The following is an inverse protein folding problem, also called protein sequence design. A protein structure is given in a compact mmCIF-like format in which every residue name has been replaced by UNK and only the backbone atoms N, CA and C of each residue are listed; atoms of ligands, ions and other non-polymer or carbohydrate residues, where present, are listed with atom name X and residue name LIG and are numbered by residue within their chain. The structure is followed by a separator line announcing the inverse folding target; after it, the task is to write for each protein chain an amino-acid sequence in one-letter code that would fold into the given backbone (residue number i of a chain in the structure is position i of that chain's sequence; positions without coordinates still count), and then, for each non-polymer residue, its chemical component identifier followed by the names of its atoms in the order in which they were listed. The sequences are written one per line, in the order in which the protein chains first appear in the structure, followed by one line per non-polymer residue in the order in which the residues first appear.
data_IF_441018307062
#
_entry.id   IF_441018307062
#
_cell.length_a   1.000
_cell.length_b   1.000
_cell.length_c   1.000
_cell.angle_alpha   90.00
_cell.angle_beta   90.00
_cell.angle_gamma   90.00
#
_symmetry.space_group_name_H-M   'P 1'
#
loop_
_entity.id
_entity.type
_entity.pdbx_description
1 polymer ?
#
# COMPACT_ATOMS: atom_id res chain seq x y z
N UNK A 1 12.25 -8.39 -11.73
CA UNK A 1 11.87 -7.56 -13.23
C UNK A 1 10.47 -7.37 -13.13
N UNK A 2 9.67 -6.55 -12.28
CA UNK A 2 8.55 -6.29 -12.17
C UNK A 2 7.46 -4.67 -12.26
N UNK A 3 8.22 -3.98 -12.75
CA UNK A 3 8.28 -2.54 -12.19
C UNK A 3 7.18 -2.34 -13.94
N UNK A 4 7.07 -3.27 -14.91
CA UNK A 4 6.74 -2.87 -15.98
C UNK A 4 5.14 -2.88 -16.41
N UNK A 5 4.61 -3.93 -15.43
CA UNK A 5 3.25 -3.91 -15.68
C UNK A 5 2.25 -2.20 -15.40
N UNK A 6 2.52 -1.71 -14.41
CA UNK A 6 1.94 -0.80 -13.95
C UNK A 6 2.76 0.43 -14.94
N UNK A 7 3.42 0.15 -15.80
CA UNK A 7 3.69 0.82 -17.08
C UNK A 7 3.12 0.55 -18.21
N UNK A 8 2.20 -0.74 -18.65
CA UNK A 8 2.08 -0.89 -19.38
C UNK A 8 1.06 0.71 -19.95
N UNK A 9 1.16 0.85 -21.05
CA UNK A 9 0.36 1.78 -21.98
C UNK A 9 -1.07 1.65 -21.80
N UNK A 10 -1.80 0.49 -21.44
CA UNK A 10 -3.14 -0.02 -20.94
C UNK A 10 -4.35 0.88 -19.87
N UNK A 11 -3.06 0.93 -18.54
CA UNK A 11 -3.36 1.60 -17.66
C UNK A 11 -3.01 2.99 -17.49
N UNK A 12 -2.37 3.30 -18.08
CA UNK A 12 -2.28 4.91 -18.41
C UNK A 12 -3.29 5.38 -18.81
N UNK A 13 -4.00 4.56 -19.92
CA UNK A 13 -5.13 5.29 -21.10
C UNK A 13 -6.57 5.05 -19.72
N UNK A 14 -6.93 4.20 -18.34
CA UNK A 14 -7.84 4.51 -17.60
C UNK A 14 -8.66 5.89 -17.45
N UNK A 15 -9.17 6.18 -18.35
CA UNK A 15 -9.73 7.65 -18.18
C UNK A 15 -10.24 8.14 -16.77
N UNK A 16 -9.53 8.83 -16.08
CA UNK A 16 -9.82 9.00 -14.61
C UNK A 16 -10.78 9.62 -14.96
N UNK A 17 -12.02 8.97 -14.20
CA UNK A 17 -13.92 9.16 -14.53
C UNK A 17 -13.81 10.82 -13.75
N UNK A 18 -13.85 11.95 -14.87
CA UNK A 18 -13.98 12.85 -14.50
C UNK A 18 -13.13 13.73 -14.95
N UNK A 19 -12.56 13.40 -15.59
CA UNK A 19 -11.44 14.06 -16.00
C UNK A 19 -11.33 14.41 -17.89
N UNK A 20 -11.89 16.07 -17.55
CA UNK A 20 -11.77 16.02 -19.27
C UNK A 20 -10.53 17.24 -19.63
N UNK A 21 -9.82 17.10 -20.60
CA UNK A 21 -8.04 17.79 -20.61
C UNK A 21 -8.85 19.71 -21.04
N UNK A 22 -10.19 19.02 -21.43
CA UNK A 22 -10.56 20.83 -22.00
C UNK A 22 -11.18 21.54 -21.35
N UNK A 23 -11.13 21.37 -20.03
CA UNK A 23 -12.11 22.24 -18.60
C UNK A 23 -11.66 22.40 -17.20
N UNK A 24 -10.87 21.46 -16.99
CA UNK A 24 -10.15 21.78 -15.57
C UNK A 24 -8.97 22.75 -15.47
N UNK A 25 -8.91 23.71 -14.42
CA UNK A 25 -7.99 24.40 -14.63
C UNK A 25 -6.75 23.92 -13.44
N UNK A 26 -5.36 23.64 -14.17
CA UNK A 26 -4.06 23.27 -13.19
C UNK A 26 -4.32 23.04 -11.30
N UNK A 27 -4.80 24.31 -10.91
CA UNK A 27 -5.18 24.48 -9.64
C UNK A 27 -5.93 23.94 -8.47
N UNK A 28 -7.30 23.40 -9.63
CA UNK A 28 -8.18 22.59 -9.47
C UNK A 28 -7.82 20.93 -9.12
N UNK A 29 -7.18 20.64 -10.57
CA UNK A 29 -6.31 19.19 -9.95
C UNK A 29 -5.39 19.00 -8.87
N UNK A 30 -4.61 20.29 -8.53
CA UNK A 30 -3.60 20.32 -7.72
C UNK A 30 -4.36 19.93 -6.26
N UNK A 31 -5.67 20.60 -6.19
CA UNK A 31 -6.54 20.84 -5.16
C UNK A 31 -6.54 19.02 -4.74
N UNK A 32 -7.11 18.10 -5.60
CA UNK A 32 -7.74 17.00 -5.22
C UNK A 32 -6.05 16.18 -4.78
N UNK A 33 -5.81 16.25 -5.17
CA UNK A 33 -4.38 15.18 -4.75
C UNK A 33 -4.10 14.73 -3.30
N UNK A 34 -4.58 15.68 -2.48
CA UNK A 34 -4.34 15.18 -1.23
C UNK A 34 -5.59 14.00 -0.58
N UNK A 35 -6.75 14.12 -1.36
CA UNK A 35 -8.00 13.56 -1.44
C UNK A 35 -7.73 11.87 -2.01
N UNK A 36 -7.14 12.02 -3.14
CA UNK A 36 -6.90 10.94 -3.86
C UNK A 36 -5.91 10.15 -3.39
N UNK A 37 -4.62 10.55 -2.53
CA UNK A 37 -3.75 10.18 -1.78
C UNK A 37 -3.64 9.88 -0.15
N UNK A 38 -5.20 10.52 0.29
CA UNK A 38 -5.93 9.66 1.52
C UNK A 38 -5.92 8.51 1.55
N UNK A 39 -6.75 8.80 0.35
CA UNK A 39 -7.77 7.54 -0.38
C UNK A 39 -6.62 6.15 -0.91
N UNK A 40 -5.57 6.18 -1.17
CA UNK A 40 -4.62 5.32 -1.34
C UNK A 40 -4.08 4.88 -0.42
N UNK A 41 -3.68 5.56 1.10
CA UNK A 41 -3.39 5.56 2.30
C UNK A 41 -4.34 4.61 3.14
N UNK A 42 -5.55 4.45 2.95
CA UNK A 42 -6.68 3.97 3.55
C UNK A 42 -6.84 2.70 2.40
N UNK A 43 -6.69 2.42 1.91
CA UNK A 43 -6.42 1.14 0.78
C UNK A 43 -5.85 0.21 1.29
N UNK A 44 -4.12 1.11 0.88
CA UNK A 44 -3.25 0.45 1.78
C UNK A 44 -3.53 -0.07 3.32
N UNK A 45 -3.88 0.05 4.14
CA UNK A 45 -4.23 0.15 5.77
C UNK A 45 -5.42 -0.93 5.15
N UNK A 46 -6.47 -0.77 4.86
CA UNK A 46 -6.99 -2.14 4.97
C UNK A 46 -6.63 -3.29 4.10
N UNK A 47 -6.25 -3.38 3.58
CA UNK A 47 -5.23 -4.13 2.29
C UNK A 47 -4.09 -5.07 3.25
N UNK A 48 -3.22 -4.39 4.31
CA UNK A 48 -2.85 -4.66 5.37
C UNK A 48 -3.52 -5.60 6.72
N UNK A 49 -4.64 -5.13 6.91
CA UNK A 49 -5.47 -5.66 7.45
C UNK A 49 -6.20 -6.87 7.51
N UNK A 50 -6.28 -6.97 5.58
CA UNK A 50 -6.83 -8.21 4.88
C UNK A 50 -5.72 -9.36 4.97
N UNK A 51 -4.37 -8.64 4.71
CA UNK A 51 -3.26 -9.69 4.59
C UNK A 51 -2.99 -10.11 5.96
N UNK A 52 -2.93 -9.80 7.06
CA UNK A 52 -2.90 -10.21 8.07
C UNK A 52 -3.63 -11.22 8.18
N UNK A 53 -5.07 -11.14 8.26
CA UNK A 53 -6.04 -12.25 8.63
C UNK A 53 -6.08 -13.54 7.58
N UNK A 54 -5.56 -13.42 6.18
CA UNK A 54 -5.27 -14.36 5.15
C UNK A 54 -3.77 -14.94 6.20
N UNK A 55 -2.73 -14.27 6.52
CA UNK A 55 -1.73 -14.79 7.17
C UNK A 55 -2.56 -15.42 8.55
N UNK A 56 -2.83 -15.11 9.31
CA UNK A 56 -3.42 -16.44 10.31
C UNK A 56 -4.05 -17.63 9.88
N UNK A 57 -4.31 -17.64 8.42
CA UNK A 57 -4.72 -19.20 7.77
C UNK A 57 -4.12 -19.64 7.42
N UNK A 58 -2.63 -19.49 7.23
CA UNK A 58 -1.13 -19.88 6.87
C UNK A 58 -1.11 -20.05 5.30
N UNK A 59 -1.67 -18.98 4.70
CA UNK A 59 -1.25 -18.83 3.51
C UNK A 59 -0.61 -18.07 3.18
N UNK A 60 1.07 -18.60 2.34
CA UNK A 60 1.97 -17.75 1.69
C UNK A 60 1.52 -16.38 1.48
N UNK A 61 3.02 -15.86 1.74
CA UNK A 61 3.29 -14.34 0.83
C UNK A 61 3.30 -14.78 -0.74
N UNK A 62 3.52 -16.09 -1.20
CA UNK A 62 3.91 -16.20 -2.70
C UNK A 62 2.55 -16.49 -3.26
N UNK A 63 1.32 -16.79 -2.67
CA UNK A 63 0.36 -17.06 -3.22
C UNK A 63 -1.01 -15.57 -2.95
N UNK A 64 -0.48 -14.45 -1.64
CA UNK A 64 -0.95 -13.52 -2.05
C UNK A 64 -0.43 -12.31 -2.98
N UNK A 65 0.94 -12.33 -3.44
CA UNK A 65 1.44 -11.89 -4.54
C UNK A 65 0.77 -12.30 -5.57
N UNK A 66 0.68 -13.64 -5.92
CA UNK A 66 -0.14 -13.93 -7.03
C UNK A 66 -1.23 -13.66 -7.18
N UNK A 67 -2.26 -13.24 -6.27
CA UNK A 67 -3.71 -12.67 -6.27
C UNK A 67 -3.48 -11.43 -6.22
N UNK A 68 -2.76 -10.61 -5.96
CA UNK A 68 -2.00 -8.60 -5.78
C UNK A 68 -2.01 -8.34 -7.88
N UNK A 69 -1.31 -9.67 -8.45
CA UNK A 69 -0.74 -9.42 -9.83
C UNK A 69 0.70 -9.38 -9.35
N UNK A 70 1.84 -9.28 -7.94
CA UNK A 70 3.23 -8.47 -7.73
C UNK A 70 3.95 -9.94 -7.58
N UNK A 71 5.10 -10.08 -7.99
CA UNK A 71 6.00 -10.74 -7.23
C UNK A 71 5.80 -11.45 -6.04
N UNK A 72 6.48 -12.57 -5.73
CA UNK A 72 6.29 -12.73 -4.13
C UNK A 72 7.54 -11.56 -3.47
N UNK A 73 8.86 -11.73 -3.57
CA UNK A 73 9.49 -10.70 -2.89
C UNK A 73 8.69 -9.44 -3.07
N UNK A 74 7.91 -9.01 -4.01
CA UNK A 74 7.03 -7.42 -3.86
C UNK A 74 6.07 -7.74 -2.55
N UNK A 75 5.54 -8.86 -2.70
CA UNK A 75 4.59 -8.89 -1.29
C UNK A 75 5.29 -9.05 -0.09
N UNK A 76 6.25 -9.92 -0.18
CA UNK A 76 6.94 -10.01 1.22
C UNK A 76 7.50 -8.26 1.81
N UNK A 77 8.21 -7.86 0.73
CA UNK A 77 8.46 -6.27 1.08
C UNK A 77 7.72 -5.26 1.69
N UNK A 78 6.70 -5.71 1.02
CA UNK A 78 5.50 -4.65 1.52
C UNK A 78 4.49 -5.15 2.91
N UNK A 79 4.35 -6.23 3.31
CA UNK A 79 3.69 -6.87 4.31
C UNK A 79 4.79 -7.29 5.43
N UNK A 80 5.77 -8.06 5.10
CA UNK A 80 6.38 -8.62 6.01
C UNK A 80 6.41 -7.47 7.21
N UNK A 81 6.48 -6.13 7.56
CA UNK A 81 6.17 -5.61 8.43
C UNK A 81 5.08 -5.17 9.07
N UNK A 82 4.20 -5.86 8.29
CA UNK A 82 2.69 -5.81 9.07
C UNK A 82 2.58 -7.43 10.19
N UNK A 83 3.20 -8.39 9.81
CA UNK A 83 3.20 -10.01 11.32
C UNK A 83 4.09 -10.00 11.43
N UNK A 84 5.07 -9.06 11.80
CA UNK A 84 5.88 -8.55 13.26
C UNK A 84 4.99 -8.02 14.07
N UNK A 85 4.95 -9.16 14.93
CA UNK A 85 3.85 -8.17 16.08
C UNK A 85 4.72 -7.35 16.83
N UNK A 86 3.98 -6.98 16.84
CA UNK A 86 5.17 -5.47 18.38
C UNK A 86 5.98 -6.62 19.38
N UNK A 87 6.85 -6.82 19.22
CA UNK A 87 7.98 -7.38 20.14
C UNK A 87 7.67 -6.05 20.93
N UNK A 88 7.02 -6.04 22.41
CA UNK A 88 7.37 -5.27 23.35
C UNK A 88 8.17 -4.30 23.50
N UNK A 89 8.19 -3.56 22.79
CA UNK A 89 9.41 -1.95 23.03
C UNK A 89 8.99 -1.26 24.71
N UNK A 90 9.24 -2.33 25.85
CA UNK A 90 9.25 -2.36 26.77
C UNK A 90 10.57 -3.14 27.75
N UNK A 91 11.87 -1.89 27.36
CA UNK A 91 13.02 -1.91 28.37
C UNK A 91 13.89 -1.45 27.62
N UNK A 92 14.11 -0.67 27.94
CA UNK A 92 15.57 0.53 27.89
C UNK A 92 15.08 2.16 28.11
N UNK A 93 15.31 2.35 29.10
CA UNK A 93 16.19 3.90 29.69
C UNK A 93 15.20 4.49 30.60
N UNK A 94 15.16 4.23 31.93
CA UNK A 94 15.70 5.25 33.17
C UNK A 94 15.43 4.53 34.38
N UNK A 95 16.86 4.00 34.42
CA UNK A 95 17.07 3.67 36.46
C UNK A 95 16.65 5.28 37.59
N UNK A 96 16.53 5.20 38.40
CA UNK A 96 16.53 5.90 39.74
C UNK A 96 17.55 6.48 39.75
N UNK A 97 18.07 7.92 39.70
CA UNK A 97 19.21 8.43 40.32
C UNK A 97 18.99 8.18 41.54
N UNK A 98 19.75 7.97 42.76
CA UNK A 98 19.76 8.89 43.92
C UNK A 98 20.73 9.91 44.21
#
# INVERSE_FOLDING_TARGET
MYSAQLASPENASRKVIGWSDEDQANVEMLARLPLVSATAAQVDRYLRVWVGLIRERHISYAEIGKALGVSRQAAWERFSRVTEPAATNGDAAAAPQE
#
